data_IF_785341672707
#
_entry.id   IF_785341672707
#
_cell.length_a   1.000
_cell.length_b   1.000
_cell.length_c   1.000
_cell.angle_alpha   90.00
_cell.angle_beta   90.00
_cell.angle_gamma   90.00
#
_symmetry.space_group_name_H-M   'P 1'
#
loop_
_entity.id
_entity.type
_entity.pdbx_description
1 polymer ?
#
# COMPACT_ATOMS: atom_id res chain seq x y z
N UNK A 1 0.69 -20.68 -10.03
CA UNK A 1 -0.22 -20.53 -10.96
C UNK A 1 -0.18 -18.96 -11.24
N UNK A 2 -0.03 -18.91 -12.87
CA UNK A 2 0.66 -17.85 -13.38
C UNK A 2 -0.67 -16.57 -12.94
N UNK A 3 -1.53 -16.69 -13.20
CA UNK A 3 -3.00 -15.79 -13.23
C UNK A 3 -3.88 -16.06 -11.91
N UNK A 4 -3.53 -16.47 -10.63
CA UNK A 4 -4.01 -15.88 -8.97
C UNK A 4 -3.41 -15.36 -8.71
N UNK A 5 -3.73 -14.52 -8.18
CA UNK A 5 -3.35 -13.12 -7.78
C UNK A 5 -3.95 -12.75 -5.89
N UNK A 6 -2.79 -12.61 -5.19
CA UNK A 6 -3.13 -12.42 -3.97
C UNK A 6 -3.21 -11.01 -3.31
N UNK A 7 -3.72 -10.09 -3.30
CA UNK A 7 -3.48 -8.86 -2.62
C UNK A 7 -3.94 -8.43 -1.46
N UNK A 8 -3.22 -7.96 -0.41
CA UNK A 8 -3.52 -7.75 1.27
C UNK A 8 -3.08 -6.24 1.63
N UNK A 9 -3.36 -6.10 2.72
CA UNK A 9 -2.80 -3.96 2.90
C UNK A 9 -2.24 -4.68 4.32
N UNK A 10 -1.40 -3.66 4.85
CA UNK A 10 -0.38 -3.70 5.59
C UNK A 10 0.16 -2.76 6.36
N UNK A 11 -0.19 -2.04 7.75
CA UNK A 11 0.39 -1.48 8.07
C UNK A 11 1.91 -1.16 8.43
N UNK A 12 2.62 -0.15 7.90
CA UNK A 12 3.69 -0.26 7.98
C UNK A 12 4.32 1.21 9.32
N UNK A 13 5.01 0.88 9.93
CA UNK A 13 4.89 2.01 11.55
C UNK A 13 6.21 2.84 11.32
N UNK A 14 6.66 3.86 10.34
CA UNK A 14 8.43 3.76 10.60
C UNK A 14 8.88 4.62 11.50
N UNK A 15 8.07 5.18 12.42
CA UNK A 15 8.88 6.13 13.79
C UNK A 15 8.39 5.70 14.74
N UNK A 16 7.62 3.88 14.79
CA UNK A 16 7.14 3.42 16.22
C UNK A 16 8.30 2.88 16.48
N UNK A 17 8.47 3.99 18.35
CA UNK A 17 9.15 3.14 19.39
C UNK A 17 8.67 2.00 19.62
N UNK A 18 10.26 1.27 20.45
CA UNK A 18 9.61 -0.17 20.72
C UNK A 18 9.26 0.22 22.20
N UNK A 19 8.31 -0.49 22.37
CA UNK A 19 7.40 -0.64 23.88
C UNK A 19 8.12 -0.67 24.94
N UNK A 20 9.31 -1.36 25.12
CA UNK A 20 10.29 -1.48 26.10
C UNK A 20 11.02 -0.89 26.26
N UNK A 21 12.27 0.15 26.08
CA UNK A 21 12.53 0.53 25.98
C UNK A 21 12.36 1.59 27.05
N UNK A 22 13.57 1.77 28.40
CA UNK A 22 13.58 2.56 29.32
C UNK A 22 13.35 3.73 28.67
N UNK A 23 12.57 4.79 28.68
CA UNK A 23 11.92 5.63 28.56
C UNK A 23 12.35 6.51 30.35
N UNK A 24 13.68 7.27 30.12
CA UNK A 24 13.22 8.10 31.41
C UNK A 24 12.29 8.29 31.81
N UNK A 25 11.78 8.79 33.03
CA UNK A 25 10.04 9.64 33.62
C UNK A 25 10.49 10.98 33.13
N UNK A 26 11.57 11.84 32.69
CA UNK A 26 12.28 13.06 32.42
C UNK A 26 11.54 13.45 30.56
N UNK A 27 12.01 11.78 30.09
CA UNK A 27 11.90 12.17 28.17
C UNK A 27 9.99 12.14 28.05
N UNK A 28 9.80 10.90 29.01
CA UNK A 28 7.98 10.75 28.59
C UNK A 28 7.33 11.80 29.08
N UNK A 29 8.08 12.98 29.90
CA UNK A 29 7.07 14.48 30.27
C UNK A 29 7.92 15.32 29.31
N UNK A 30 8.48 15.17 28.41
CA UNK A 30 9.20 16.78 27.53
C UNK A 30 8.37 17.69 26.73
N UNK A 31 8.40 18.68 26.73
CA UNK A 31 7.05 19.17 25.85
C UNK A 31 7.21 19.05 24.64
N UNK A 32 6.26 18.40 24.16
CA UNK A 32 6.45 17.74 22.81
C UNK A 32 6.45 16.22 22.16
N UNK A 33 6.63 15.39 23.25
CA UNK A 33 6.74 14.15 23.05
C UNK A 33 5.42 13.52 23.02
N UNK A 34 4.99 13.58 21.42
CA UNK A 34 4.00 12.81 20.93
C UNK A 34 4.54 11.18 20.56
N UNK A 35 3.79 10.50 21.23
CA UNK A 35 4.03 8.78 20.58
C UNK A 35 4.04 9.17 18.94
N UNK A 36 4.94 9.11 18.19
CA UNK A 36 4.76 9.01 16.69
C UNK A 36 4.19 8.14 15.98
N UNK A 37 2.83 7.88 16.02
CA UNK A 37 2.74 6.77 15.56
C UNK A 37 2.57 7.35 13.66
N UNK A 38 3.61 7.39 13.28
CA UNK A 38 3.52 7.70 11.82
C UNK A 38 3.50 6.28 10.68
N UNK A 39 1.66 5.97 10.99
CA UNK A 39 1.52 5.17 9.69
C UNK A 39 1.38 5.02 8.32
N UNK A 40 2.04 4.22 7.54
CA UNK A 40 1.72 4.71 5.76
C UNK A 40 1.27 2.76 6.16
N UNK A 41 0.09 2.75 4.85
CA UNK A 41 -0.69 1.92 4.38
C UNK A 41 0.08 1.48 3.10
N UNK A 42 0.28 -0.19 3.03
CA UNK A 42 0.67 -0.86 1.58
C UNK A 42 -0.33 -1.57 0.97
N UNK A 43 -0.37 -1.91 -0.11
CA UNK A 43 -1.28 -2.83 -0.48
C UNK A 43 -0.21 -3.83 -1.10
N UNK A 44 -0.08 -5.14 -1.20
CA UNK A 44 0.94 -5.88 -2.34
C UNK A 44 0.03 -6.69 -2.44
N UNK A 45 0.68 -6.91 -3.69
CA UNK A 45 -0.28 -7.76 -4.86
C UNK A 45 0.74 -9.02 -5.88
N UNK A 46 0.44 -10.23 -5.33
CA UNK A 46 1.56 -10.90 -6.15
C UNK A 46 0.94 -11.81 -6.73
N UNK A 47 1.36 -12.52 -7.76
CA UNK A 47 0.72 -13.73 -8.23
C UNK A 47 1.37 -15.14 -7.47
N UNK A 48 0.46 -16.15 -7.67
CA UNK A 48 0.89 -17.72 -7.09
C UNK A 48 1.80 -18.06 -7.28
N UNK A 49 2.36 -17.92 -8.57
CA UNK A 49 4.31 -18.49 -8.82
C UNK A 49 5.19 -17.90 -8.53
N UNK A 50 4.77 -16.54 -7.67
CA UNK A 50 5.73 -15.35 -7.23
C UNK A 50 6.84 -15.04 -8.61
N UNK A 51 6.71 -14.83 -9.67
CA UNK A 51 7.40 -13.83 -10.60
C UNK A 51 6.59 -12.97 -11.11
N UNK A 52 5.38 -12.44 -10.91
CA UNK A 52 5.34 -11.37 -10.55
C UNK A 52 4.54 -10.67 -9.33
N UNK A 53 5.43 -9.49 -8.54
CA UNK A 53 5.06 -8.68 -7.40
C UNK A 53 4.60 -7.69 -8.14
N UNK A 54 3.19 -6.94 -8.03
CA UNK A 54 2.51 -6.05 -8.83
C UNK A 54 3.02 -4.96 -7.92
N UNK A 55 3.64 -3.67 -8.48
CA UNK A 55 4.03 -2.30 -7.62
C UNK A 55 3.40 -2.06 -6.83
N UNK A 56 3.74 -1.63 -5.74
CA UNK A 56 3.19 -1.03 -4.26
C UNK A 56 2.75 -0.26 -4.13
N UNK A 57 1.05 -0.35 -3.78
CA UNK A 57 0.36 0.99 -3.61
C UNK A 57 1.19 1.65 -2.10
N UNK A 58 1.50 2.75 -1.90
CA UNK A 58 1.78 3.49 -0.74
C UNK A 58 0.34 4.44 -0.14
N UNK A 59 0.24 4.17 0.74
CA UNK A 59 -1.41 5.61 1.28
C UNK A 59 -0.47 5.89 2.11
N UNK A 60 -0.38 7.57 2.35
CA UNK A 60 0.27 8.23 3.58
C UNK A 60 -1.07 8.79 3.80
N UNK A 61 -0.81 10.13 4.84
CA UNK A 61 -1.85 10.58 5.33
C UNK A 61 -1.59 12.23 4.94
N UNK A 62 -0.20 12.58 4.18
CA UNK A 62 -0.37 13.63 3.57
C UNK A 62 0.24 13.55 2.12
N UNK A 63 -0.03 14.32 1.38
CA UNK A 63 0.05 14.15 -0.33
C UNK A 63 1.22 14.77 -0.64
N UNK A 64 1.85 15.77 -0.14
CA UNK A 64 3.17 16.75 -0.04
C UNK A 64 4.13 16.08 1.63
N UNK A 65 4.31 14.89 1.73
CA UNK A 65 5.16 14.88 3.17
C UNK A 65 6.37 15.85 2.94
N UNK A 66 7.27 16.71 4.26
CA UNK A 66 8.21 17.44 3.71
C UNK A 66 9.24 16.60 2.97
N UNK A 67 9.34 15.39 3.90
CA UNK A 67 11.07 14.01 3.34
C UNK A 67 10.41 14.06 1.24
N UNK A 68 9.38 14.17 0.78
CA UNK A 68 9.44 14.29 -0.53
C UNK A 68 9.09 15.66 -0.86
N UNK A 69 9.59 16.86 -0.79
CA UNK A 69 9.46 17.94 -1.13
C UNK A 69 10.31 18.01 -2.82
N UNK A 70 9.96 18.80 -3.49
CA UNK A 70 10.40 18.63 -4.94
C UNK A 70 11.00 17.42 -5.55
N UNK A 71 9.98 16.28 -5.27
CA UNK A 71 10.45 15.01 -5.96
C UNK A 71 9.39 14.53 -6.76
N UNK A 72 9.04 14.31 -7.69
CA UNK A 72 7.59 14.05 -8.77
C UNK A 72 7.45 12.11 -7.94
N UNK A 73 5.89 12.48 -7.68
CA UNK A 73 5.38 11.00 -7.03
C UNK A 73 5.65 9.70 -8.29
N UNK A 74 5.26 10.80 -9.37
CA UNK A 74 4.89 9.20 -10.35
C UNK A 74 6.40 8.89 -10.99
N UNK A 75 7.48 9.08 -10.35
CA UNK A 75 8.54 8.53 -10.43
C UNK A 75 8.92 7.75 -9.20
N UNK A 76 8.22 7.50 -8.38
CA UNK A 76 8.55 6.80 -6.93
C UNK A 76 8.33 5.33 -7.46
N UNK A 77 9.00 4.26 -7.25
CA UNK A 77 8.19 3.03 -7.41
C UNK A 77 7.70 2.39 -6.16
N UNK A 78 6.23 3.30 -6.41
CA UNK A 78 5.18 2.95 -5.55
C UNK A 78 3.58 3.68 -6.21
N UNK A 79 2.94 3.04 -6.17
CA UNK A 79 1.95 3.77 -6.53
C UNK A 79 1.01 4.71 -5.52
N UNK A 80 1.69 6.22 -5.25
CA UNK A 80 1.86 6.83 -4.69
C UNK A 80 0.47 7.24 -4.37
N UNK A 81 -0.48 7.21 -3.55
CA UNK A 81 -1.80 8.31 -2.73
C UNK A 81 -2.03 8.85 -1.37
N UNK A 82 -2.60 9.58 -1.25
CA UNK A 82 -2.70 10.18 0.22
C UNK A 82 -4.32 10.33 0.54
N UNK A 83 -4.83 10.31 1.76
CA UNK A 83 -6.43 10.71 2.56
C UNK A 83 -5.73 10.55 3.95
N UNK A 84 -6.67 11.49 4.09
CA UNK A 84 -6.23 12.30 6.14
C UNK A 84 -6.05 10.68 7.07
N UNK A 85 -6.78 9.88 7.00
CA UNK A 85 -6.84 8.48 7.62
C UNK A 85 -5.71 7.69 7.20
N UNK A 86 -4.79 7.66 5.93
CA UNK A 86 -4.04 6.52 5.88
C UNK A 86 -4.93 5.28 6.33
N UNK A 87 -6.00 5.30 5.72
CA UNK A 87 -7.01 3.76 5.48
C UNK A 87 -7.50 3.90 4.29
N UNK A 88 -7.39 2.37 3.16
CA UNK A 88 -7.89 1.53 1.97
C UNK A 88 -9.31 1.98 1.92
N UNK A 89 -9.79 3.27 1.00
CA UNK A 89 -11.09 3.21 0.90
C UNK A 89 -11.63 2.36 -0.39
N UNK A 90 -12.40 1.79 -0.95
CA UNK A 90 -13.01 1.64 -2.11
C UNK A 90 -12.41 2.54 -3.16
N UNK A 91 -12.75 3.74 -3.10
CA UNK A 91 -12.28 4.16 -4.27
C UNK A 91 -10.86 4.22 -4.12
N UNK A 92 -9.87 4.30 -3.21
CA UNK A 92 -8.18 4.27 -3.12
C UNK A 92 -8.28 2.61 -3.92
N UNK A 93 -8.91 1.66 -3.41
CA UNK A 93 -8.61 0.55 -4.18
C UNK A 93 -8.38 0.17 -5.40
N UNK A 94 -9.98 1.12 -5.96
CA UNK A 94 -10.23 0.75 -7.43
C UNK A 94 -9.59 1.87 -8.05
N UNK A 95 -9.46 2.97 -7.55
CA UNK A 95 -7.82 3.73 -8.53
C UNK A 95 -6.76 2.68 -8.42
N UNK A 96 -6.58 2.14 -7.34
CA UNK A 96 -5.01 1.25 -7.48
C UNK A 96 -5.22 0.12 -8.60
N UNK A 97 -6.14 -0.97 -8.60
CA UNK A 97 -6.90 -1.47 -9.07
C UNK A 97 -7.16 -1.19 -11.04
N UNK A 98 -7.33 -0.16 -10.99
CA UNK A 98 -8.15 0.15 -12.45
C UNK A 98 -6.30 0.80 -13.39
N UNK A 99 -5.80 1.75 -12.66
CA UNK A 99 -4.38 2.46 -12.76
C UNK A 99 -3.46 2.19 -12.59
N UNK A 100 -3.42 0.42 -11.96
CA UNK A 100 -1.89 -0.36 -11.27
C UNK A 100 -2.38 -1.74 -11.55
N UNK A 101 -2.67 -2.15 -11.12
CA UNK A 101 -2.87 -4.14 -11.13
C UNK A 101 -3.21 -4.11 -12.16
N UNK A 102 -4.58 -3.72 -13.17
CA UNK A 102 -5.12 -4.30 -14.36
C UNK A 102 -3.87 -3.97 -15.60
N UNK A 103 -3.05 -2.60 -15.58
CA UNK A 103 -1.99 -2.42 -16.86
C UNK A 103 -0.92 -3.27 -16.07
N UNK A 104 -0.28 -3.68 -14.88
CA UNK A 104 0.91 -4.86 -15.00
C UNK A 104 0.56 -6.38 -15.31
N UNK A 105 -0.61 -6.18 -14.52
CA UNK A 105 -0.83 -7.91 -15.22
C UNK A 105 -0.97 -8.23 -16.67
N UNK A 106 -2.14 -7.04 -17.32
CA UNK A 106 -1.67 -7.27 -18.92
C UNK A 106 -0.79 -7.23 -19.28
N UNK A 107 -0.23 -6.53 -18.99
CA UNK A 107 1.91 -6.72 -19.35
C UNK A 107 2.57 -7.64 -19.60
N UNK A 108 2.21 -8.27 -17.95
CA UNK A 108 2.86 -9.57 -17.45
C UNK A 108 2.28 -10.62 -18.17
N UNK A 109 0.88 -10.70 -18.57
CA UNK A 109 0.24 -12.06 -19.57
C UNK A 109 0.44 -11.65 -20.81
N UNK A 110 0.47 -10.62 -21.45
CA UNK A 110 1.19 -10.74 -23.00
C UNK A 110 2.50 -10.94 -22.72
N UNK A 111 3.25 -10.94 -21.87
CA UNK A 111 5.03 -11.39 -21.97
C UNK A 111 5.21 -12.99 -22.18
N UNK A 112 3.69 -13.62 -21.22
CA UNK A 112 3.43 -15.06 -21.13
C UNK A 112 2.87 -15.61 -22.42
N UNK A 113 2.57 -15.28 -23.17
CA UNK A 113 1.55 -15.30 -24.29
C UNK A 113 -0.02 -16.14 -23.38
N UNK A 114 -0.42 -15.47 -22.20
CA UNK A 114 -1.56 -15.93 -21.66
C UNK A 114 -2.89 -15.20 -22.20
N UNK A 115 -3.76 -15.65 -22.46
CA UNK A 115 -4.93 -14.89 -22.02
C UNK A 115 -5.61 -14.05 -20.83
N UNK A 116 -5.98 -12.63 -21.31
CA UNK A 116 -5.90 -11.55 -20.15
C UNK A 116 -7.80 -12.49 -18.82
N UNK A 117 -7.27 -13.60 -18.40
CA UNK A 117 -7.86 -13.65 -17.20
C UNK A 117 -7.42 -13.92 -15.77
N UNK A 118 -8.05 -13.41 -15.24
CA UNK A 118 -7.50 -13.42 -13.81
C UNK A 118 -8.27 -13.45 -12.76
N UNK A 119 -7.81 -14.73 -11.57
CA UNK A 119 -8.21 -14.20 -10.56
C UNK A 119 -7.73 -13.36 -9.53
N UNK A 120 -7.92 -12.35 -8.92
CA UNK A 120 -7.78 -11.72 -7.74
C UNK A 120 -8.17 -12.19 -6.47
N UNK A 121 -7.81 -12.64 -5.54
CA UNK A 121 -8.02 -13.08 -4.18
C UNK A 121 -8.18 -11.80 -3.34
N UNK A 122 -8.66 -11.18 -2.13
CA UNK A 122 -8.80 -10.21 -1.44
C UNK A 122 -10.07 -10.81 -0.54
N UNK A 123 -8.94 -10.01 0.87
CA UNK A 123 -9.92 -10.38 2.22
C UNK A 123 -11.02 -9.83 2.24
N UNK A 124 -11.68 -10.18 3.36
CA UNK A 124 -13.18 -9.07 3.52
C UNK A 124 -13.30 -8.33 3.87
N UNK A 125 -12.47 -7.41 3.51
CA UNK A 125 -11.93 -5.86 4.53
C UNK A 125 -13.04 -4.85 3.71
N UNK A 126 -13.69 -3.57 4.56
CA UNK A 126 -14.51 -2.76 4.25
C UNK A 126 -14.11 -1.87 3.11
N UNK A 127 -12.76 -1.70 3.02
CA UNK A 127 -11.93 -0.90 2.06
C UNK A 127 -12.24 -1.71 0.31
N UNK A 128 -12.50 -2.74 0.41
CA UNK A 128 -12.67 -3.99 -0.90
C UNK A 128 -14.30 -3.42 -1.36
N UNK A 129 -14.53 -2.81 -2.73
CA UNK A 129 -15.60 -2.99 -3.46
C UNK A 129 -16.45 -4.20 -2.58
N UNK A 130 -17.60 -3.83 -2.56
CA UNK A 130 -18.80 -5.22 -2.54
C UNK A 130 -19.21 -5.75 -4.12
N UNK A 131 -18.71 -5.30 -4.91
CA UNK A 131 -19.09 -5.54 -6.48
C UNK A 131 -18.40 -6.68 -7.03
N UNK A 132 -18.21 -7.77 -7.79
CA UNK A 132 -17.51 -8.37 -8.70
C UNK A 132 -16.72 -7.74 -9.57
N UNK A 133 -15.11 -7.83 -9.53
CA UNK A 133 -14.33 -6.82 -10.09
C UNK A 133 -13.78 -7.42 -11.55
#
# INVERSE_FOLDING_TARGET
PEQVFNADETGLFWKKMPQRTYISKEEKVAPGFKVAEDRLTLIMCANASGDLVVKPMMLYRSLNPCALKGKNKQHLPVFWRANRKAWVTADVFMDWFNNCFVHEVEKYLVSKKLTFKVLLLLDNAAGHPAQRL
#
